data_IF_882505963219
#
_entry.id   IF_882505963219
#
_cell.length_a   1.000
_cell.length_b   1.000
_cell.length_c   1.000
_cell.angle_alpha   90.00
_cell.angle_beta   90.00
_cell.angle_gamma   90.00
#
_symmetry.space_group_name_H-M   'P 1'
#
loop_
_entity.id
_entity.type
_entity.pdbx_description
1 polymer ?
#
# COMPACT_ATOMS: atom_id res chain seq x y z
N UNK A 1 5.77 8.94 -2.68
CA UNK A 1 5.19 8.35 -1.92
C UNK A 1 5.84 6.61 -2.56
N UNK A 2 5.71 5.86 -1.66
CA UNK A 2 6.93 4.35 -1.01
C UNK A 2 5.89 3.35 -1.55
N UNK A 3 6.24 2.21 -2.38
CA UNK A 3 5.28 0.92 -2.17
C UNK A 3 6.52 0.27 -2.16
N UNK A 4 5.71 -0.33 -0.86
CA UNK A 4 5.94 -1.65 0.20
C UNK A 4 5.33 -2.70 -0.72
N UNK A 5 6.25 -3.66 -1.09
CA UNK A 5 5.66 -5.40 -1.28
C UNK A 5 5.74 -6.19 -0.16
N UNK A 6 4.39 -6.58 -0.04
CA UNK A 6 4.22 -7.34 1.20
C UNK A 6 3.82 -8.45 1.26
N UNK A 7 4.71 -9.17 1.78
CA UNK A 7 5.05 -10.52 2.03
C UNK A 7 4.23 -11.21 3.24
N UNK A 8 2.67 -11.96 3.12
CA UNK A 8 2.33 -12.32 4.57
C UNK A 8 2.85 -13.98 4.77
N UNK A 9 3.23 -14.00 5.76
CA UNK A 9 4.06 -15.67 6.15
C UNK A 9 3.12 -16.41 7.04
N UNK A 10 2.49 -17.37 6.30
CA UNK A 10 1.89 -18.70 7.09
C UNK A 10 2.16 -20.26 7.05
N UNK A 11 2.59 -20.85 7.77
CA UNK A 11 2.75 -22.36 7.82
C UNK A 11 4.35 -22.00 7.12
N UNK A 12 5.18 -21.05 6.95
CA UNK A 12 6.05 -20.94 6.28
C UNK A 12 6.02 -20.70 4.50
N UNK A 13 4.56 -20.48 4.25
CA UNK A 13 4.70 -20.03 2.66
C UNK A 13 3.98 -18.80 2.79
N UNK A 14 4.31 -18.23 1.34
CA UNK A 14 3.60 -17.01 0.81
C UNK A 14 2.66 -17.31 0.78
N UNK A 15 1.27 -16.14 1.49
CA UNK A 15 -0.41 -16.30 1.35
C UNK A 15 -0.62 -14.95 1.03
N UNK A 16 -2.04 -14.49 1.05
CA UNK A 16 -2.89 -13.89 0.97
C UNK A 16 -4.02 -14.18 1.74
N UNK A 17 -4.43 -13.32 2.91
CA UNK A 17 -5.21 -13.67 3.63
C UNK A 17 -6.89 -12.84 3.41
N UNK A 18 -7.73 -13.52 2.01
CA UNK A 18 -8.90 -13.18 2.46
C UNK A 18 -9.64 -13.02 3.36
N UNK A 19 -9.77 -11.74 3.32
CA UNK A 19 -10.66 -11.25 4.75
C UNK A 19 -10.38 -10.76 5.74
N UNK A 20 -9.00 -10.92 6.25
CA UNK A 20 -8.31 -11.06 7.10
C UNK A 20 -8.56 -12.78 7.99
N UNK A 21 -9.30 -13.76 6.72
CA UNK A 21 -9.57 -14.90 7.61
C UNK A 21 -8.65 -15.85 7.26
N UNK A 22 -8.31 -16.42 8.33
CA UNK A 22 -7.14 -17.44 8.70
C UNK A 22 -7.19 -18.35 8.23
N UNK A 23 -8.72 -19.19 7.78
CA UNK A 23 -9.07 -20.56 7.85
C UNK A 23 -8.88 -20.71 5.99
N UNK A 24 -8.93 -20.06 5.28
CA UNK A 24 -9.00 -19.59 3.27
C UNK A 24 -8.04 -18.77 2.75
N UNK A 25 -6.62 -18.96 3.60
CA UNK A 25 -5.07 -18.14 2.71
C UNK A 25 -5.59 -18.98 1.31
N UNK A 26 -5.47 -17.93 0.50
CA UNK A 26 -4.78 -17.93 -1.13
C UNK A 26 -3.22 -18.00 -0.88
N UNK A 27 -2.66 -19.58 -0.89
CA UNK A 27 -1.05 -19.84 -0.98
C UNK A 27 -0.76 -19.67 -2.53
N UNK A 28 0.54 -18.83 -2.40
CA UNK A 28 1.40 -18.62 -3.52
C UNK A 28 2.51 -19.68 -3.92
N UNK A 29 2.14 -20.10 -4.89
CA UNK A 29 3.51 -21.08 -5.40
C UNK A 29 5.17 -20.57 -4.61
N UNK A 30 5.46 -19.43 -5.02
CA UNK A 30 6.90 -18.27 -4.81
C UNK A 30 6.79 -18.69 -3.07
N UNK A 31 8.25 -19.10 -2.85
CA UNK A 31 8.78 -19.22 -1.46
C UNK A 31 8.58 -17.84 -1.02
N UNK A 32 8.33 -17.35 0.35
CA UNK A 32 8.85 -15.79 0.83
C UNK A 32 10.37 -15.26 0.58
N UNK A 33 11.11 -16.02 0.34
CA UNK A 33 12.70 -15.70 0.23
C UNK A 33 13.06 -15.31 -1.14
N UNK A 34 12.03 -16.47 -2.40
CA UNK A 34 12.18 -15.64 -3.51
C UNK A 34 11.55 -14.57 -3.78
N UNK A 35 10.39 -14.42 -2.90
CA UNK A 35 9.71 -13.21 -3.26
C UNK A 35 10.66 -11.67 -2.88
N UNK A 36 10.86 -11.97 -1.44
CA UNK A 36 11.38 -10.70 -0.96
C UNK A 36 12.71 -10.48 -2.45
N UNK A 37 13.60 -11.61 -2.86
CA UNK A 37 14.78 -11.81 -3.63
C UNK A 37 13.72 -10.98 -5.25
N UNK A 38 13.01 -11.28 -5.63
CA UNK A 38 12.38 -11.05 -6.64
C UNK A 38 11.55 -9.22 -6.66
N UNK A 39 11.12 -8.83 -5.53
CA UNK A 39 10.61 -7.51 -4.96
C UNK A 39 11.92 -6.30 -5.03
N UNK A 40 12.98 -6.88 -4.35
CA UNK A 40 14.08 -6.06 -3.99
C UNK A 40 14.94 -5.58 -5.24
N UNK A 41 15.10 -6.99 -6.51
CA UNK A 41 15.58 -7.32 -7.75
C UNK A 41 14.88 -5.80 -8.99
N UNK A 42 13.06 -5.94 -8.51
CA UNK A 42 12.46 -5.01 -9.25
C UNK A 42 12.47 -3.66 -9.00
N UNK A 43 13.21 -3.40 -7.89
CA UNK A 43 13.79 -2.15 -7.49
C UNK A 43 12.61 -1.60 -6.14
N UNK A 44 12.33 -2.32 -5.29
CA UNK A 44 11.47 -1.99 -4.09
C UNK A 44 12.64 -1.35 -2.81
N UNK A 45 12.15 -0.28 -2.84
CA UNK A 45 12.58 0.67 -1.65
C UNK A 45 12.50 -0.16 -0.18
N UNK A 46 12.01 -0.42 0.07
CA UNK A 46 11.19 -1.35 1.34
C UNK A 46 10.73 -2.81 1.04
N UNK A 47 10.59 -3.81 2.15
CA UNK A 47 9.97 -4.76 2.32
C UNK A 47 8.81 -4.61 3.49
N UNK A 48 7.95 -5.12 3.27
CA UNK A 48 6.76 -5.20 4.44
C UNK A 48 6.75 -6.56 4.69
N UNK A 49 6.73 -7.66 5.85
CA UNK A 49 6.62 -8.80 6.13
C UNK A 49 5.99 -8.75 7.44
N UNK A 50 4.91 -10.06 7.20
CA UNK A 50 3.60 -10.08 7.59
C UNK A 50 3.90 -11.17 8.80
N UNK A 51 4.14 -11.93 9.70
CA UNK A 51 4.16 -13.18 10.35
C UNK A 51 1.99 -13.39 11.00
N UNK A 52 1.88 -13.89 9.95
CA UNK A 52 0.38 -14.37 10.20
C UNK A 52 0.17 -15.67 11.20
N UNK A 53 0.99 -15.89 11.33
CA UNK A 53 0.99 -17.32 12.52
C UNK A 53 1.22 -16.64 14.08
N UNK A 54 2.12 -15.20 13.63
CA UNK A 54 2.12 -14.56 15.11
C UNK A 54 0.92 -13.58 15.31
N UNK A 55 0.77 -13.03 14.58
CA UNK A 55 -1.21 -12.52 14.67
C UNK A 55 -1.81 -12.89 15.75
N UNK A 56 -2.25 -14.33 14.84
CA UNK A 56 -2.91 -15.43 15.45
C UNK A 56 -2.66 -16.24 16.72
N UNK A 57 -1.60 -16.51 17.00
CA UNK A 57 -1.01 -17.12 17.93
C UNK A 57 0.00 -16.80 19.13
N UNK A 58 0.84 -15.80 18.61
CA UNK A 58 1.53 -15.17 20.16
C UNK A 58 2.85 -15.04 19.92
N UNK A 59 3.33 -15.62 19.01
CA UNK A 59 4.84 -16.21 18.65
C UNK A 59 5.13 -16.92 17.99
N UNK A 60 6.77 -16.50 17.05
CA UNK A 60 8.00 -17.40 17.01
C UNK A 60 7.21 -18.79 15.64
N UNK A 61 6.72 -18.57 15.14
CA UNK A 61 6.45 -19.58 14.22
C UNK A 61 7.54 -19.60 12.56
N UNK A 62 7.56 -18.19 12.08
CA UNK A 62 8.25 -17.89 10.95
C UNK A 62 9.62 -16.84 11.31
N UNK A 63 10.09 -17.21 12.83
CA UNK A 63 10.83 -16.02 13.08
C UNK A 63 12.08 -16.54 12.03
N UNK A 64 12.57 -17.62 12.14
CA UNK A 64 13.96 -17.43 11.56
C UNK A 64 14.18 -17.45 9.84
N UNK A 65 12.69 -17.97 9.25
CA UNK A 65 12.39 -17.48 7.98
C UNK A 65 12.50 -15.78 7.57
N UNK A 66 11.96 -15.03 8.88
CA UNK A 66 11.81 -13.67 8.82
C UNK A 66 13.67 -13.38 8.87
N UNK A 67 14.38 -13.73 9.94
CA UNK A 67 15.31 -13.71 9.85
C UNK A 67 16.35 -13.99 8.49
N UNK A 68 16.05 -15.25 7.80
CA UNK A 68 16.66 -15.13 6.69
C UNK A 68 16.31 -14.20 5.35
N UNK A 69 15.14 -13.40 5.38
CA UNK A 69 14.91 -12.39 4.44
C UNK A 69 15.27 -11.12 4.63
N UNK A 70 15.53 -11.11 6.35
CA UNK A 70 16.35 -9.58 6.76
C UNK A 70 17.79 -9.89 6.42
N UNK A 71 18.23 -10.72 6.45
CA UNK A 71 19.87 -11.24 6.33
C UNK A 71 19.99 -11.51 4.67
N UNK A 72 19.53 -11.60 3.53
CA UNK A 72 19.49 -11.58 2.46
C UNK A 72 18.88 -10.41 1.74
N UNK A 73 18.24 -9.09 2.53
CA UNK A 73 18.11 -8.15 1.93
C UNK A 73 18.65 -7.05 1.78
N UNK A 74 18.82 -6.44 0.65
CA UNK A 74 19.94 -5.26 0.55
C UNK A 74 18.90 -3.79 0.97
N UNK A 75 17.60 -3.91 1.24
CA UNK A 75 16.65 -2.92 1.46
C UNK A 75 16.22 -3.28 2.67
N UNK A 76 15.55 -2.10 3.14
CA UNK A 76 15.07 -1.78 4.54
C UNK A 76 14.18 -3.52 4.76
N UNK A 77 13.78 -3.87 5.64
CA UNK A 77 12.76 -4.68 6.23
C UNK A 77 11.82 -3.98 6.77
N UNK A 78 10.31 -4.07 6.61
CA UNK A 78 9.24 -3.37 7.96
C UNK A 78 8.98 -4.89 8.35
N UNK A 79 9.00 -5.07 9.91
CA UNK A 79 8.66 -6.38 9.98
C UNK A 79 6.78 -5.97 10.94
N UNK A 80 6.15 -6.81 10.72
CA UNK A 80 4.51 -6.84 11.38
C UNK A 80 4.15 -8.82 11.51
N UNK A 81 3.30 -8.83 12.48
CA UNK A 81 3.29 -9.91 12.95
C UNK A 81 3.20 -10.04 13.97
N UNK A 82 2.43 -10.18 15.24
CA UNK A 82 2.50 -10.73 16.98
C UNK A 82 3.32 -10.59 17.78
N UNK A 83 3.93 -8.84 17.47
CA UNK A 83 4.61 -8.30 18.06
C UNK A 83 3.27 -7.54 19.97
N UNK A 84 4.04 -8.00 20.90
CA UNK A 84 3.15 -7.58 21.65
C UNK A 84 4.05 -6.96 23.09
N UNK A 85 4.87 -7.32 23.41
CA UNK A 85 5.81 -6.70 24.60
C UNK A 85 7.49 -6.33 23.48
N UNK A 86 7.93 -5.45 24.72
CA UNK A 86 8.74 -4.69 24.53
C UNK A 86 10.46 -5.25 24.14
N UNK A 87 10.05 -6.66 24.64
CA UNK A 87 11.49 -7.56 24.19
C UNK A 87 11.44 -8.04 22.71
N UNK A 88 9.84 -8.63 22.57
CA UNK A 88 10.04 -8.79 20.87
C UNK A 88 10.22 -7.57 19.77
N UNK A 89 10.28 -5.99 20.42
CA UNK A 89 10.41 -5.43 19.83
C UNK A 89 12.07 -4.83 19.68
N UNK A 90 12.71 -5.41 21.00
CA UNK A 90 14.39 -5.32 21.18
C UNK A 90 14.89 -6.48 19.85
N UNK A 91 14.47 -7.83 20.10
CA UNK A 91 14.85 -8.87 19.83
C UNK A 91 14.53 -8.75 18.31
N UNK A 92 13.62 -8.11 17.19
CA UNK A 92 13.78 -8.00 16.10
C UNK A 92 14.73 -7.01 15.49
N UNK A 93 14.61 -5.61 16.16
CA UNK A 93 16.45 -5.15 15.90
C UNK A 93 17.12 -5.08 15.99
N UNK A 94 17.27 -6.29 17.22
CA UNK A 94 18.60 -7.01 17.33
C UNK A 94 18.96 -7.67 15.97
N UNK A 95 17.60 -8.43 15.03
CA UNK A 95 18.28 -9.56 14.42
C UNK A 95 18.16 -8.72 12.58
N UNK A 96 18.14 -6.96 12.96
CA UNK A 96 18.71 -6.68 11.72
C UNK A 96 16.82 -5.97 11.41
N UNK A 97 15.81 -6.11 11.56
CA UNK A 97 14.35 -5.56 11.05
C UNK A 97 14.70 -3.70 11.17
N UNK A 98 14.38 -3.48 9.92
CA UNK A 98 14.79 -1.78 10.56
C UNK A 98 13.46 -0.91 10.78
N UNK A 99 12.41 -1.60 10.43
CA UNK A 99 11.06 -0.77 11.61
C UNK A 99 10.09 -2.15 11.88
N UNK A 100 9.20 -1.55 13.01
CA UNK A 100 8.63 -2.67 13.71
C UNK A 100 7.11 -1.95 13.62
N UNK A 101 6.17 -3.11 13.10
CA UNK A 101 4.87 -2.30 13.05
C UNK A 101 3.71 -3.15 14.23
N UNK A 102 3.07 -2.09 14.82
CA UNK A 102 2.00 -2.37 16.12
C UNK A 102 1.14 -2.69 15.69
N UNK A 103 0.03 -3.40 16.04
CA UNK A 103 -1.26 -3.07 15.70
C UNK A 103 -1.50 -2.97 17.01
N UNK A 104 -2.68 -4.39 17.49
CA UNK A 104 -3.15 -4.54 19.14
C UNK A 104 -2.09 -3.88 20.16
N UNK A 105 -1.31 -4.41 20.50
CA UNK A 105 -0.49 -3.45 21.55
C UNK A 105 -0.10 -2.85 21.58
N UNK A 106 -0.40 -1.79 20.21
CA UNK A 106 -0.15 -0.54 20.51
C UNK A 106 -1.56 0.20 20.93
N UNK A 107 -2.43 -0.36 20.25
CA UNK A 107 -3.73 0.12 21.41
C UNK A 107 -4.21 -0.04 22.66
N UNK A 108 -3.92 -1.39 22.85
CA UNK A 108 -4.06 -2.07 24.23
C UNK A 108 -3.16 -1.24 25.13
N UNK A 109 -1.88 -0.87 24.83
CA UNK A 109 -1.21 -0.95 25.88
C UNK A 109 0.38 0.42 25.15
N UNK A 110 -0.54 2.06 25.36
CA UNK A 110 -0.29 3.36 24.86
C UNK A 110 1.63 3.62 25.48
N UNK A 111 1.06 2.95 27.19
CA UNK A 111 2.84 3.02 27.76
C UNK A 111 3.63 2.07 27.30
N UNK A 112 3.42 0.38 26.79
CA UNK A 112 4.34 -0.05 25.81
C UNK A 112 4.85 1.14 24.44
N UNK A 113 3.65 1.25 23.82
CA UNK A 113 4.12 2.16 22.73
C UNK A 113 4.96 3.56 22.81
N UNK A 114 4.91 4.04 24.38
CA UNK A 114 5.62 5.16 24.20
C UNK A 114 7.27 4.96 24.80
N UNK A 115 7.51 3.58 25.20
CA UNK A 115 8.72 2.89 25.49
C UNK A 115 9.17 2.53 24.53
N UNK A 116 8.70 2.11 23.40
CA UNK A 116 9.46 1.66 22.42
C UNK A 116 9.94 2.51 21.38
N UNK A 117 8.65 3.70 21.04
CA UNK A 117 9.00 5.04 20.36
C UNK A 117 9.88 5.52 20.74
N UNK A 118 10.17 5.75 22.24
CA UNK A 118 11.53 6.52 22.88
C UNK A 118 12.81 5.87 22.53
N UNK A 119 12.48 4.45 23.19
CA UNK A 119 14.00 4.13 22.85
C UNK A 119 14.16 3.85 21.08
N UNK A 120 13.22 3.20 20.58
CA UNK A 120 13.27 3.79 18.76
C UNK A 120 12.83 4.66 17.94
N UNK A 121 13.15 6.28 18.07
CA UNK A 121 12.59 7.16 17.53
C UNK A 121 12.53 6.97 15.28
N UNK A 122 11.47 6.74 15.04
CA UNK A 122 11.22 7.04 14.10
C UNK A 122 10.68 5.29 13.33
N UNK A 123 11.17 4.32 13.97
CA UNK A 123 10.95 3.26 13.73
C UNK A 123 10.23 2.64 13.93
N UNK A 124 8.71 2.99 14.73
CA UNK A 124 7.89 2.36 14.70
C UNK A 124 6.89 2.51 14.57
N UNK A 125 5.70 1.64 13.30
CA UNK A 125 4.69 2.08 13.18
C UNK A 125 3.35 1.72 13.72
N UNK A 126 2.68 2.24 13.83
CA UNK A 126 0.84 1.83 14.08
C UNK A 126 0.52 1.62 12.80
N UNK A 127 -0.41 0.07 13.27
CA UNK A 127 -1.47 -0.77 12.31
C UNK A 127 -2.89 0.21 12.58
N UNK A 128 -3.27 0.54 12.01
CA UNK A 128 -5.08 0.76 12.50
C UNK A 128 -6.12 -0.19 11.37
N UNK A 129 -6.37 -0.89 11.86
CA UNK A 129 -7.51 -1.76 10.87
C UNK A 129 -8.95 -1.61 11.70
N UNK A 130 -9.84 -1.06 10.44
CA UNK A 130 -11.22 -0.75 10.63
C UNK A 130 -11.95 -1.65 10.02
N UNK A 131 -13.30 -1.58 10.91
CA UNK A 131 -14.29 -2.64 9.84
C UNK A 131 -15.71 -1.87 10.56
N UNK A 132 -16.92 -1.13 10.00
CA UNK A 132 -17.75 -0.15 10.09
C UNK A 132 -17.74 0.78 10.83
N UNK A 133 -15.89 1.01 10.05
CA UNK A 133 -15.94 2.73 10.70
C UNK A 133 -15.44 2.58 12.27
N UNK A 134 -15.31 1.32 13.23
CA UNK A 134 -14.57 1.21 14.20
C UNK A 134 -12.80 0.24 14.15
N UNK A 135 -11.80 0.82 15.03
CA UNK A 135 -10.78 0.02 15.02
C UNK A 135 -10.71 -1.50 15.68
N UNK A 136 -10.16 -2.40 15.09
CA UNK A 136 -10.51 -3.90 15.66
C UNK A 136 -8.66 -4.39 15.81
N UNK A 137 -8.75 -5.18 16.61
CA UNK A 137 -7.48 -5.49 17.44
C UNK A 137 -7.93 -7.22 17.55
N UNK A 138 -6.62 -7.40 17.99
CA UNK A 138 -6.68 -9.29 18.14
C UNK A 138 -6.50 -10.20 16.89
N UNK A 139 -6.43 -9.61 15.92
CA UNK A 139 -6.21 -10.28 14.44
C UNK A 139 -7.65 -10.34 13.99
N UNK A 140 -7.98 -8.44 13.87
CA UNK A 140 -9.62 -8.30 13.16
C UNK A 140 -10.78 -9.31 13.55
N UNK A 141 -10.37 -10.17 15.06
CA UNK A 141 -11.40 -10.86 16.25
C UNK A 141 -12.28 -9.89 16.83
N UNK A 142 -11.48 -8.60 17.34
CA UNK A 142 -12.30 -7.98 18.45
C UNK A 142 -12.49 -6.60 17.94
N UNK A 143 -13.70 -5.77 17.53
CA UNK A 143 -14.57 -5.01 17.45
C UNK A 143 -13.76 -3.83 18.54
N UNK A 144 -13.31 -2.74 18.58
CA UNK A 144 -13.06 -1.40 20.00
C UNK A 144 -14.46 -0.81 19.74
N UNK A 145 -14.48 0.01 20.65
CA UNK A 145 -15.21 1.41 20.41
C UNK A 145 -14.28 2.82 20.24
N UNK A 146 -13.50 2.42 19.53
CA UNK A 146 -12.11 3.81 18.79
C UNK A 146 -12.85 3.99 17.45
N UNK A 147 -12.79 5.31 17.14
CA UNK A 147 -12.52 5.75 16.00
C UNK A 147 -11.07 5.87 15.48
N UNK A 148 -10.72 5.44 14.07
CA UNK A 148 -9.31 5.57 13.26
C UNK A 148 -8.93 6.89 13.43
N UNK A 149 -9.47 8.08 13.15
CA UNK A 149 -8.97 9.45 12.96
C UNK A 149 -8.40 9.93 14.66
N UNK A 150 -10.07 9.69 15.60
CA UNK A 150 -9.28 9.95 16.87
C UNK A 150 -8.19 9.24 17.69
N UNK A 151 -8.11 7.93 17.09
CA UNK A 151 -7.26 7.24 17.72
C UNK A 151 -5.48 7.57 17.42
N UNK A 152 -5.73 7.78 15.93
CA UNK A 152 -4.57 8.56 15.08
C UNK A 152 -3.95 9.82 15.54
N UNK A 153 -5.22 10.11 16.01
CA UNK A 153 -4.37 11.74 16.37
C UNK A 153 -3.81 11.59 17.93
N UNK A 154 -4.22 10.03 18.50
CA UNK A 154 -3.71 10.24 20.07
C UNK A 154 -2.39 10.26 19.56
N UNK A 155 -1.39 8.80 18.87
CA UNK A 155 -0.24 8.70 18.36
C UNK A 155 0.45 9.63 18.08
N UNK A 156 0.23 11.04 17.80
CA UNK A 156 1.08 12.29 16.94
C UNK A 156 1.95 12.94 18.46
N UNK A 157 1.90 12.61 19.50
CA UNK A 157 2.44 13.01 20.28
C UNK A 157 3.28 12.34 20.91
N UNK A 158 3.24 10.76 20.49
CA UNK A 158 3.66 9.76 21.18
C UNK A 158 5.68 9.03 20.06
N UNK A 159 5.61 9.39 19.03
CA UNK A 159 6.93 9.57 18.03
C UNK A 159 6.83 8.44 17.44
N UNK A 160 5.22 7.90 16.72
CA UNK A 160 5.41 7.13 16.40
C UNK A 160 5.78 7.30 14.56
N UNK A 161 6.48 6.72 13.92
CA UNK A 161 7.16 6.97 12.75
C UNK A 161 5.86 7.06 11.44
N UNK A 162 4.74 6.17 11.33
CA UNK A 162 3.80 6.39 10.81
C UNK A 162 2.42 5.40 11.17
N UNK A 163 1.23 5.62 10.58
CA UNK A 163 -0.08 5.25 10.54
C UNK A 163 0.06 3.99 9.35
N UNK A 164 -0.21 2.92 9.40
CA UNK A 164 -0.62 1.70 8.57
C UNK A 164 -2.05 2.03 8.72
N UNK A 165 -2.90 2.47 7.41
CA UNK A 165 -4.26 2.32 7.46
C UNK A 165 -5.12 1.23 6.53
N UNK A 166 -6.02 0.29 7.41
CA UNK A 166 -6.85 -0.76 6.31
C UNK A 166 -8.13 -0.63 6.73
N UNK A 167 -8.47 -0.61 5.62
CA UNK A 167 -10.11 -0.72 5.68
C UNK A 167 -10.63 -2.05 5.41
N UNK A 168 -11.33 -3.01 5.93
CA UNK A 168 -11.38 -4.33 5.92
C UNK A 168 -12.72 -4.27 4.92
N UNK A 169 -13.58 -3.33 5.62
CA UNK A 169 -14.70 -3.87 5.00
C UNK A 169 -15.15 -3.22 3.72
N UNK A 170 -14.75 -2.00 3.68
CA UNK A 170 -14.82 -1.35 2.45
C UNK A 170 -13.82 -2.05 0.80
N UNK A 171 -12.84 -2.20 1.44
CA UNK A 171 -11.79 -2.69 0.37
C UNK A 171 -12.68 -3.79 -0.21
N UNK A 172 -13.60 -4.86 0.83
CA UNK A 172 -13.95 -6.06 0.19
C UNK A 172 -15.22 -6.02 -0.97
N UNK A 173 -16.33 -4.28 -0.40
CA UNK A 173 -17.35 -4.16 -1.38
C UNK A 173 -17.85 -3.13 -1.71
N UNK A 174 -16.44 -1.95 -1.49
CA UNK A 174 -16.88 -0.87 -2.42
C UNK A 174 -14.99 -0.39 -2.21
N UNK A 175 -14.29 -0.44 -3.05
CA UNK A 175 -13.09 -0.13 -3.31
C UNK A 175 -12.62 1.48 -3.13
N UNK A 176 -13.34 1.89 -3.64
CA UNK A 176 -13.64 3.44 -4.15
C UNK A 176 -13.77 3.71 -2.31
N UNK A 177 -14.65 3.49 -1.73
CA UNK A 177 -15.11 4.01 -0.17
C UNK A 177 -13.85 3.30 0.51
N UNK A 178 -12.53 2.92 0.23
CA UNK A 178 -11.64 2.75 0.95
C UNK A 178 -10.48 3.81 0.68
N UNK A 179 -10.79 4.06 -0.55
CA UNK A 179 -9.81 5.52 -0.67
C UNK A 179 -10.07 6.74 -0.40
N UNK A 180 -11.86 6.72 -0.21
CA UNK A 180 -12.36 7.94 0.67
C UNK A 180 -11.96 7.76 2.55
N UNK A 181 -11.80 6.47 3.17
CA UNK A 181 -11.32 6.49 4.25
C UNK A 181 -9.55 6.51 4.24
N UNK A 182 -9.06 6.37 3.62
CA UNK A 182 -7.89 7.15 3.58
C UNK A 182 -7.30 8.25 3.46
N UNK A 183 -8.20 8.59 2.39
CA UNK A 183 -8.37 10.40 2.33
C UNK A 183 -8.37 11.19 3.33
N UNK A 184 -9.42 11.01 4.45
CA UNK A 184 -10.10 11.28 5.41
C UNK A 184 -8.82 11.03 6.91
N UNK A 185 -8.17 9.90 6.38
CA UNK A 185 -6.99 9.90 7.53
C UNK A 185 -6.07 10.70 7.22
N UNK A 186 -5.28 10.62 5.67
CA UNK A 186 -3.90 12.00 5.55
C UNK A 186 -4.73 12.86 5.35
N UNK A 187 -5.91 13.89 5.38
CA UNK A 187 -6.13 15.17 5.77
C UNK A 187 -6.39 15.07 7.40
N UNK A 188 -6.95 14.46 8.08
CA UNK A 188 -7.26 14.73 9.29
C UNK A 188 -5.87 14.25 10.12
N UNK A 189 -4.56 13.76 9.83
CA UNK A 189 -3.40 13.28 10.72
C UNK A 189 -2.31 14.28 10.07
N UNK A 190 -2.10 14.59 11.39
CA UNK A 190 -0.27 14.99 10.98
C UNK A 190 1.04 13.57 10.69
N UNK A 191 0.60 12.11 11.28
CA UNK A 191 1.49 11.25 11.19
C UNK A 191 1.35 11.00 9.54
N UNK A 192 2.59 10.62 8.87
CA UNK A 192 2.17 9.99 7.49
C UNK A 192 1.30 8.51 7.59
N UNK A 193 0.68 8.38 6.46
CA UNK A 193 -0.20 7.29 6.37
C UNK A 193 0.76 6.63 5.12
N UNK A 194 0.50 4.99 5.86
CA UNK A 194 0.69 4.34 4.92
C UNK A 194 -0.43 3.32 4.01
N UNK A 195 -1.18 3.52 2.98
CA UNK A 195 -2.39 2.81 2.82
C UNK A 195 -1.87 0.98 2.85
N UNK A 196 -2.94 0.16 3.02
CA UNK A 196 -3.11 -1.07 3.11
C UNK A 196 -4.48 -1.54 2.36
N UNK A 197 -4.32 -2.77 1.13
CA UNK A 197 -5.50 -2.83 1.20
C UNK A 197 -6.33 -2.14 -0.04
N UNK A 198 -5.65 -1.39 -0.51
CA UNK A 198 -6.24 -0.31 -1.67
C UNK A 198 -5.60 -0.18 -3.07
N UNK A 199 -5.11 -1.45 -3.22
CA UNK A 199 -4.23 -1.80 -4.62
C UNK A 199 -4.71 -2.98 -5.53
N UNK A 200 -5.36 -2.38 -6.62
CA UNK A 200 -5.82 -3.70 -7.41
C UNK A 200 -5.14 -3.44 -8.73
N UNK A 201 -4.75 -2.36 -9.25
CA UNK A 201 -4.29 -1.89 -10.35
C UNK A 201 -3.03 -0.62 -10.53
N UNK A 202 -2.95 -0.63 -11.55
CA UNK A 202 -1.85 0.80 -11.51
C UNK A 202 -2.47 1.88 -11.45
N UNK A 203 -3.91 2.29 -11.87
CA UNK A 203 -4.61 3.11 -11.43
C UNK A 203 -5.03 3.76 -9.52
N UNK A 204 -5.15 2.87 -9.25
CA UNK A 204 -5.11 3.06 -7.57
C UNK A 204 -4.17 3.57 -7.60
N UNK A 205 -2.82 3.27 -7.37
CA UNK A 205 -1.22 3.54 -7.43
C UNK A 205 -1.28 4.96 -7.78
N UNK A 206 -1.96 5.26 -8.89
CA UNK A 206 -1.75 6.58 -9.34
C UNK A 206 -2.76 7.40 -8.56
N UNK A 207 -4.19 7.15 -8.05
CA UNK A 207 -5.06 7.41 -7.18
C UNK A 207 -4.68 8.05 -5.50
N UNK A 208 -4.39 7.10 -5.22
CA UNK A 208 -3.31 7.71 -3.80
C UNK A 208 -2.37 8.39 -3.65
N UNK A 209 -1.90 8.29 -4.90
CA UNK A 209 -0.26 9.57 -5.04
C UNK A 209 -1.14 11.13 -5.12
N UNK A 210 -2.51 11.34 -5.56
CA UNK A 210 -3.10 11.91 -5.20
C UNK A 210 -3.47 12.88 -3.67
N UNK A 211 -3.99 11.47 -2.59
CA UNK A 211 -4.33 11.75 -1.81
C UNK A 211 -3.25 12.32 -1.13
N UNK A 212 -3.63 13.54 0.20
CA UNK A 212 -3.28 14.25 1.50
C UNK A 212 -2.64 13.40 2.28
N UNK A 213 -0.60 13.35 2.73
CA UNK A 213 -0.02 13.22 3.29
C UNK A 213 -0.30 11.37 3.19
N UNK A 214 -0.10 10.51 2.16
CA UNK A 214 0.04 9.12 1.58
C UNK A 214 1.37 9.02 1.35
N UNK A 215 2.24 8.48 2.57
CA UNK A 215 3.46 8.62 2.45
C UNK A 215 3.86 6.90 1.58
N UNK A 216 2.78 6.39 2.17
CA UNK A 216 3.38 4.93 1.80
C UNK A 216 2.38 3.99 1.03
N UNK A 217 2.47 2.91 0.43
CA UNK A 217 1.11 2.09 0.32
C UNK A 217 1.47 0.34 0.16
N UNK A 218 0.97 -0.67 0.76
CA UNK A 218 1.31 -1.93 1.04
C UNK A 218 0.45 -2.47 -0.24
N UNK A 219 0.96 -3.30 -0.65
CA UNK A 219 0.55 -3.86 -1.82
C UNK A 219 1.55 -5.09 -1.68
N UNK A 220 0.63 -6.58 -1.58
CA UNK A 220 0.67 -7.90 -1.62
C UNK A 220 -0.11 -8.44 -2.68
N UNK A 221 -1.12 -9.13 -2.54
CA UNK A 221 -1.78 -9.45 -3.50
C UNK A 221 -1.84 -9.05 -4.95
N UNK A 222 -2.23 -8.06 -5.02
CA UNK A 222 -1.91 -7.72 -7.21
C UNK A 222 -0.64 -7.64 -7.39
N UNK A 223 0.16 -7.82 -6.63
CA UNK A 223 1.70 -8.27 -7.05
C UNK A 223 2.04 -9.40 -7.64
N UNK A 224 1.04 -10.42 -6.38
CA UNK A 224 1.40 -11.86 -6.20
C UNK A 224 0.73 -12.80 -7.86
N UNK A 225 -0.62 -11.87 -7.63
CA UNK A 225 -1.09 -12.45 -9.40
C UNK A 225 -1.07 -11.60 -10.28
N UNK A 226 0.49 -10.86 -10.53
CA UNK A 226 0.24 -10.12 -11.77
C UNK A 226 -0.15 -9.07 -12.08
N UNK A 227 -1.16 -8.74 -11.36
CA UNK A 227 -1.98 -7.51 -12.19
C UNK A 227 -1.62 -6.45 -11.60
N UNK A 228 -0.37 -6.46 -10.65
CA UNK A 228 -0.25 -4.89 -10.62
C UNK A 228 1.53 -5.32 -11.41
N UNK A 229 2.22 -4.77 -11.62
CA UNK A 229 4.01 -4.81 -12.26
C UNK A 229 4.41 -3.64 -10.59
N UNK A 230 5.64 -4.11 -10.12
CA UNK A 230 6.25 -3.28 -8.81
C UNK A 230 6.84 -2.27 -9.43
N UNK A 231 7.40 -2.77 -10.45
CA UNK A 231 8.55 -1.57 -11.56
C UNK A 231 7.63 -0.26 -11.89
N UNK A 232 6.32 -0.89 -12.23
CA UNK A 232 5.29 0.22 -13.07
C UNK A 232 4.79 0.80 -11.91
N UNK A 233 3.95 0.04 -10.85
CA UNK A 233 3.74 0.75 -9.20
C UNK A 233 5.07 2.03 -9.01
N UNK A 234 6.20 1.34 -8.76
CA UNK A 234 7.22 2.30 -8.21
C UNK A 234 7.36 3.67 -9.37
N UNK A 235 7.11 3.70 -10.42
CA UNK A 235 7.38 4.61 -11.09
C UNK A 235 6.31 5.51 -11.81
N UNK A 236 4.83 5.02 -10.98
CA UNK A 236 3.96 6.27 -10.76
C UNK A 236 3.44 6.75 -9.81
N UNK A 237 4.50 6.18 -8.56
CA UNK A 237 4.56 6.31 -6.87
C UNK A 237 5.95 7.74 -6.87
N UNK A 238 6.89 7.32 -7.81
CA UNK A 238 7.93 8.37 -8.21
C UNK A 238 7.87 9.02 -9.14
N UNK A 239 7.25 9.19 -9.95
CA UNK A 239 6.88 10.21 -11.25
C UNK A 239 6.80 11.64 -10.77
N UNK A 240 7.41 12.50 -11.76
CA UNK A 240 7.24 14.18 -10.58
C UNK A 240 5.81 14.52 -10.76
N UNK A 241 5.23 14.94 -9.42
CA UNK A 241 4.00 15.69 -9.03
C UNK A 241 3.41 16.46 -10.02
N UNK A 242 2.43 16.28 -10.70
CA UNK A 242 1.91 17.33 -11.35
C UNK A 242 2.51 18.48 -11.11
N UNK A 243 3.00 19.03 -12.61
CA UNK A 243 3.72 20.41 -12.40
C UNK A 243 2.37 21.44 -11.80
N UNK A 244 3.32 22.01 -10.42
CA UNK A 244 1.45 23.31 -9.76
C UNK A 244 1.13 23.72 -10.83
N UNK A 245 1.91 23.97 -11.70
CA UNK A 245 2.08 24.86 -12.80
C UNK A 245 0.54 24.77 -13.19
N UNK A 246 0.41 23.38 -13.60
CA UNK A 246 -0.74 23.02 -14.65
C UNK A 246 -2.11 23.19 -13.78
N UNK A 247 -1.76 23.41 -12.63
CA UNK A 247 -3.14 23.33 -11.55
C UNK A 247 -3.46 25.37 -11.87
N UNK A 248 -2.61 26.30 -11.86
CA UNK A 248 -2.53 27.24 -12.43
C UNK A 248 -3.30 28.20 -13.52
N UNK A 249 -2.71 26.95 -14.72
CA UNK A 249 -2.61 27.41 -15.79
C UNK A 249 -4.63 26.74 -16.15
N UNK A 250 -5.21 25.98 -15.43
CA UNK A 250 -6.27 25.03 -15.93
C UNK A 250 -6.17 24.42 -16.97
N UNK A 251 -7.07 22.98 -17.77
CA UNK A 251 -7.58 22.32 -18.26
C UNK A 251 -7.76 23.08 -20.11
N UNK A 252 -6.17 23.96 -20.39
CA UNK A 252 -6.91 24.64 -21.79
C UNK A 252 -6.96 24.07 -22.62
N UNK A 253 -7.50 23.73 -23.91
CA UNK A 253 -7.98 22.69 -24.82
C UNK A 253 -6.75 23.30 -25.89
N UNK A 254 -5.70 22.23 -25.92
CA UNK A 254 -4.81 22.53 -27.13
C UNK A 254 -4.95 23.36 -27.76
N UNK A 255 -4.24 24.50 -27.84
CA UNK A 255 -3.77 25.56 -28.57
C UNK A 255 -3.89 24.83 -30.37
N UNK A 256 -4.07 24.87 -31.17
CA UNK A 256 -4.02 24.52 -32.71
C UNK A 256 -2.69 24.48 -33.30
N UNK A 257 -1.75 25.49 -32.61
CA UNK A 257 -0.46 26.04 -32.79
C UNK A 257 0.48 25.31 -32.87
N UNK A 258 0.64 24.31 -31.76
CA UNK A 258 1.75 23.42 -30.87
C UNK A 258 2.01 22.38 -31.39
N UNK A 259 1.56 21.67 -32.20
CA UNK A 259 1.91 20.77 -33.54
C UNK A 259 3.26 20.23 -33.94
N UNK A 260 4.39 21.50 -33.41
CA UNK A 260 5.58 21.37 -34.38
C UNK A 260 6.68 21.56 -33.43
N UNK A 261 7.15 20.48 -32.69
CA UNK A 261 8.50 20.29 -32.41
C UNK A 261 8.47 20.42 -30.76
N UNK A 262 8.27 19.28 -30.31
CA UNK A 262 9.79 18.59 -29.41
C UNK A 262 10.26 17.61 -29.12
N UNK A 263 11.43 17.14 -29.57
CA UNK A 263 12.12 15.55 -29.16
C UNK A 263 11.81 15.37 -28.30
N UNK A 264 10.89 14.15 -28.35
CA UNK A 264 10.97 12.77 -26.75
C UNK A 264 12.51 12.64 -26.53
N UNK A 265 13.00 12.73 -24.84
CA UNK A 265 13.58 11.75 -24.24
C UNK A 265 13.35 10.70 -24.34
N UNK A 266 14.30 9.68 -24.45
CA UNK A 266 13.07 8.46 -24.70
C UNK A 266 13.28 7.67 -23.21
N UNK A 267 12.64 7.46 -22.54
CA UNK A 267 12.41 7.02 -21.40
C UNK A 267 10.28 6.48 -20.90
N UNK A 268 9.99 6.03 -22.37
CA UNK A 268 8.09 6.08 -22.33
C UNK A 268 8.32 4.68 -21.91
N UNK A 269 7.87 4.32 -20.31
CA UNK A 269 7.67 2.73 -20.17
C UNK A 269 6.37 2.99 -20.90
N UNK A 270 5.84 1.70 -21.66
CA UNK A 270 4.52 1.39 -22.44
C UNK A 270 3.60 1.13 -21.76
N UNK A 271 3.17 1.32 -20.28
CA UNK A 271 2.64 0.78 -19.59
C UNK A 271 1.09 2.06 -19.54
N UNK A 272 -0.12 1.47 -19.92
CA UNK A 272 -1.12 2.63 -19.52
C UNK A 272 -2.14 2.04 -18.73
N UNK A 273 -2.28 3.40 -17.90
CA UNK A 273 -3.43 3.00 -17.07
C UNK A 273 -4.74 3.42 -17.76
N UNK A 274 -6.14 2.64 -16.74
CA UNK A 274 -7.41 2.66 -17.91
C UNK A 274 -7.66 4.27 -18.15
N UNK A 275 -7.28 5.17 -17.05
CA UNK A 275 -7.57 6.63 -17.20
C UNK A 275 -6.85 7.17 -18.53
N UNK A 276 -5.56 6.55 -18.60
CA UNK A 276 -4.30 6.96 -20.09
C UNK A 276 -5.78 6.43 -21.42
N UNK A 277 -5.95 5.28 -21.31
CA UNK A 277 -6.22 4.57 -22.11
C UNK A 277 -8.04 5.10 -23.19
N UNK A 278 -8.87 5.48 -21.99
CA UNK A 278 -9.54 6.32 -21.66
C UNK A 278 -9.59 7.86 -22.44
N UNK A 279 -8.55 8.31 -21.58
CA UNK A 279 -7.91 9.52 -22.67
C UNK A 279 -7.54 9.62 -24.05
N UNK A 280 -6.91 8.95 -24.19
CA UNK A 280 -6.06 8.43 -25.67
C UNK A 280 -7.47 8.55 -26.60
N UNK A 281 -8.36 7.60 -26.06
CA UNK A 281 -9.31 7.22 -26.81
C UNK A 281 -10.28 8.50 -26.94
N UNK A 282 -10.77 9.18 -26.42
CA UNK A 282 -10.98 10.32 -26.02
C UNK A 282 -10.89 11.42 -27.17
N UNK A 283 -9.36 11.40 -26.99
CA UNK A 283 -8.58 12.67 -27.72
C UNK A 283 -8.54 11.82 -29.03
N UNK A 284 -8.26 10.69 -29.40
CA UNK A 284 -8.79 10.27 -31.11
C UNK A 284 -9.92 10.30 -31.24
N UNK A 285 -10.92 10.26 -30.88
CA UNK A 285 -12.74 10.65 -31.11
C UNK A 285 -12.29 12.25 -31.40
N UNK A 286 -12.02 13.03 -30.35
CA UNK A 286 -12.23 14.49 -30.28
C UNK A 286 -11.37 14.91 -31.80
N UNK A 287 -10.23 13.95 -32.52
CA UNK A 287 -9.31 14.64 -33.59
C UNK A 287 -10.19 14.08 -34.99
N UNK A 288 -11.35 13.49 -34.53
CA UNK A 288 -12.40 12.64 -35.82
C UNK A 288 -11.35 11.35 -36.28
N UNK A 289 -10.74 10.87 -35.72
CA UNK A 289 -9.96 9.73 -36.28
C UNK A 289 -11.17 7.80 -36.11
N UNK A 290 -12.36 8.56 -35.28
CA UNK A 290 -13.29 7.70 -35.30
C UNK A 290 -14.68 8.12 -35.04
N UNK A 291 -15.91 6.92 -34.87
CA UNK A 291 -16.96 7.36 -35.25
C UNK A 291 -17.46 7.49 -33.38
N UNK A 292 -18.50 7.87 -33.51
CA UNK A 292 -18.89 7.29 -32.09
C UNK A 292 -19.46 6.20 -31.74
N UNK A 293 -20.01 5.06 -32.47
CA UNK A 293 -19.90 3.87 -32.42
C UNK A 293 -18.56 3.52 -32.36
N UNK A 294 -17.48 3.38 -33.05
CA UNK A 294 -15.79 2.76 -32.33
C UNK A 294 -15.82 3.37 -30.94
N UNK A 295 -16.00 4.52 -31.20
CA UNK A 295 -15.50 5.40 -29.47
C UNK A 295 -16.25 4.23 -28.65
N UNK A 296 -17.84 4.25 -28.71
CA UNK A 296 -18.40 3.54 -27.56
C UNK A 296 -18.26 2.38 -27.59
N UNK A 297 -17.75 1.38 -28.44
CA UNK A 297 -17.15 0.70 -28.32
C UNK A 297 -16.08 -0.10 -27.68
N UNK A 298 -14.78 0.95 -28.48
CA UNK A 298 -13.78 0.78 -27.39
C UNK A 298 -13.61 1.01 -26.21
N UNK A 299 -14.58 2.35 -25.78
CA UNK A 299 -14.88 2.54 -24.38
C UNK A 299 -15.77 1.35 -23.46
N UNK A 300 -16.15 0.70 -24.08
CA UNK A 300 -16.41 -0.87 -23.45
C UNK A 300 -15.84 -1.72 -23.01
N UNK A 301 -14.71 -1.53 -24.55
CA UNK A 301 -14.16 -2.69 -24.33
C UNK A 301 -12.73 -2.51 -23.28
N UNK A 302 -12.09 -0.78 -23.07
CA UNK A 302 -11.84 -0.69 -21.56
C UNK A 302 -12.03 -1.06 -20.63
N UNK A 303 -13.20 -0.94 -20.02
CA UNK A 303 -13.73 -0.91 -18.79
C UNK A 303 -14.16 -2.09 -18.53
N UNK A 304 -14.21 -3.22 -19.57
CA UNK A 304 -13.81 -4.38 -19.13
C UNK A 304 -12.44 -5.05 -18.85
N UNK A 305 -11.74 -4.75 -19.78
CA UNK A 305 -10.29 -4.96 -19.57
C UNK A 305 -9.88 -4.62 -17.96
N UNK A 306 -10.06 -3.27 -17.37
CA UNK A 306 -9.55 -3.04 -16.46
C UNK A 306 -11.03 -3.51 -14.77
N UNK A 307 -11.93 -3.93 -15.70
CA UNK A 307 -13.39 -4.47 -14.31
C UNK A 307 -13.22 -5.56 -13.69
N UNK A 308 -12.58 -6.69 -14.14
CA UNK A 308 -12.12 -8.09 -13.91
C UNK A 308 -10.79 -7.95 -13.02
#
# INVERSE_FOLDING_TARGET
MIIYPDIEIQNGQSVSLARGRKEEPTVFDISPLDAAEEFQNAGAEWLHVVDIDGVFRGRGYNSDLICEIIDNADIPVQVAGGIRTEHHVDWWFEHGASRIVLGTAAIKDTQLLRRVCHQYPGRIVVSIDVRNGFVLIDGWQTQTSFQPIELGKSFESIGVAAVIYTDIERFENHPESSLAGTSEMGTALELPIISSGTVHSLDDVSFLRFLPNIDGVITGKALFTGAVSLKDAIAIAGGPGVDASLAEEGVKPPSLADTTGQKEGDHRSDYKTMGQELLDLHQAYSKGAMTVEEYESAKLSILRNFGE
#
